data_IF_352128292133
#
_entry.id   IF_352128292133
#
_cell.length_a   1.000
_cell.length_b   1.000
_cell.length_c   1.000
_cell.angle_alpha   90.00
_cell.angle_beta   90.00
_cell.angle_gamma   90.00
#
_symmetry.space_group_name_H-M   'P 1'
#
loop_
_entity.id
_entity.type
_entity.pdbx_description
1 polymer ?
#
# COMPACT_ATOMS: atom_id res chain seq x y z
N UNK A 1 4.91 -7.07 -1.02
CA UNK A 1 3.88 -7.81 -0.33
C UNK A 1 2.92 -7.61 -1.37
N UNK A 2 2.22 -9.04 -1.09
CA UNK A 2 1.10 -9.34 -2.17
C UNK A 2 -0.13 -10.00 -1.30
N UNK A 3 -1.37 -9.14 -1.34
CA UNK A 3 -2.74 -10.54 -0.99
C UNK A 3 -3.14 -11.01 -1.73
N UNK A 4 -3.59 -12.23 -1.46
CA UNK A 4 -4.44 -13.03 -2.04
C UNK A 4 -6.24 -13.35 -1.85
N UNK A 5 -7.03 -13.28 -2.49
CA UNK A 5 -8.38 -13.76 -2.04
C UNK A 5 -8.63 -15.60 -1.92
N UNK A 6 -8.88 -16.45 -1.45
CA UNK A 6 -8.69 -17.62 -1.58
C UNK A 6 -10.25 -17.96 -2.59
N UNK A 7 -9.86 -18.80 -3.57
CA UNK A 7 -10.97 -19.24 -4.56
C UNK A 7 -11.96 -19.79 -3.96
N UNK A 8 -12.09 -20.31 -2.50
CA UNK A 8 -12.95 -20.71 -1.80
C UNK A 8 -13.41 -20.31 -0.77
N UNK A 9 -13.35 -19.06 -0.92
CA UNK A 9 -13.99 -18.28 0.14
C UNK A 9 -15.46 -17.78 0.28
N UNK A 10 -15.78 -18.26 1.61
CA UNK A 10 -17.19 -18.13 2.07
C UNK A 10 -17.68 -16.94 1.48
N UNK A 11 -16.84 -15.76 2.24
CA UNK A 11 -17.36 -14.67 1.76
C UNK A 11 -16.31 -13.78 1.55
N UNK A 12 -16.56 -13.70 -0.19
CA UNK A 12 -15.33 -13.02 -1.40
C UNK A 12 -15.55 -11.21 -0.66
N UNK A 13 -17.45 -10.71 -0.95
CA UNK A 13 -17.35 -9.59 -0.32
C UNK A 13 -16.91 -8.33 0.64
N UNK A 14 -16.69 -9.43 1.75
CA UNK A 14 -16.34 -9.05 3.18
C UNK A 14 -14.95 -9.02 2.91
N UNK A 15 -14.39 -10.10 2.09
CA UNK A 15 -12.84 -10.06 2.17
C UNK A 15 -12.22 -9.40 1.07
N UNK A 16 -12.68 -8.81 0.45
CA UNK A 16 -12.17 -7.94 -1.23
C UNK A 16 -12.67 -6.43 -0.18
N UNK A 17 -13.62 -6.27 0.62
CA UNK A 17 -13.72 -5.07 1.50
C UNK A 17 -13.26 -4.44 2.18
N UNK A 18 -12.37 -5.36 3.18
CA UNK A 18 -11.04 -5.61 3.77
C UNK A 18 -9.92 -4.97 2.98
N UNK A 19 -9.68 -5.87 2.15
CA UNK A 19 -8.44 -5.42 1.75
C UNK A 19 -8.65 -4.12 0.51
N UNK A 20 -9.73 -3.96 0.28
CA UNK A 20 -9.67 -2.34 -0.10
C UNK A 20 -9.78 -1.85 0.79
N UNK A 21 -10.13 -1.48 1.97
CA UNK A 21 -9.58 -0.76 3.17
C UNK A 21 -8.17 -0.66 3.51
N UNK A 22 -7.30 -2.19 3.58
CA UNK A 22 -5.68 -1.79 3.90
C UNK A 22 -4.71 -1.26 2.80
N UNK A 23 -5.57 -1.10 1.19
CA UNK A 23 -4.71 -1.18 0.60
C UNK A 23 -4.78 0.56 0.05
N UNK A 24 -6.41 0.81 0.45
CA UNK A 24 -6.74 2.19 0.08
C UNK A 24 -6.59 3.37 1.00
N UNK A 25 -6.87 2.88 2.50
CA UNK A 25 -7.54 3.67 3.88
C UNK A 25 -5.60 4.47 4.01
N UNK A 26 -5.86 6.02 3.81
CA UNK A 26 -4.57 7.16 4.25
C UNK A 26 -4.49 7.06 5.39
N UNK A 27 -5.36 6.88 6.55
CA UNK A 27 -5.23 6.74 7.74
C UNK A 27 -4.33 5.46 8.18
N UNK A 28 -4.60 4.21 7.46
CA UNK A 28 -4.14 2.75 7.78
C UNK A 28 -2.64 2.92 7.30
N UNK A 29 -2.53 3.37 6.07
CA UNK A 29 -1.25 3.76 5.63
C UNK A 29 -0.41 4.60 6.93
N UNK A 30 -0.63 5.51 7.74
CA UNK A 30 0.25 6.39 8.19
C UNK A 30 0.36 5.29 9.51
N UNK A 31 -0.67 4.56 9.62
CA UNK A 31 -0.20 3.91 10.78
C UNK A 31 0.45 2.48 10.81
N UNK A 32 0.31 1.97 9.56
CA UNK A 32 1.23 0.84 8.85
C UNK A 32 2.51 1.28 8.88
N UNK A 33 2.88 2.34 8.13
CA UNK A 33 4.05 2.92 8.08
C UNK A 33 5.16 2.02 7.26
N UNK A 34 6.44 1.95 6.86
CA UNK A 34 6.68 1.54 5.88
C UNK A 34 8.05 -0.17 6.05
N UNK A 35 7.31 -0.56 7.71
CA UNK A 35 7.55 -1.46 7.71
C UNK A 35 7.70 -2.83 6.90
N UNK A 36 6.65 -3.06 6.18
CA UNK A 36 6.29 -3.74 4.90
C UNK A 36 6.62 -3.33 3.37
N UNK A 37 7.22 -2.25 3.34
CA UNK A 37 7.65 -1.89 2.21
C UNK A 37 6.55 -0.28 1.60
N UNK A 38 6.78 -0.12 0.59
CA UNK A 38 6.57 1.13 -0.03
C UNK A 38 5.07 0.60 -0.34
N UNK A 39 3.60 1.50 -0.49
CA UNK A 39 2.15 1.16 -0.83
C UNK A 39 2.22 1.63 -2.50
N UNK A 40 1.61 0.66 -3.41
CA UNK A 40 1.61 0.66 -4.48
C UNK A 40 0.79 1.13 -5.65
N UNK A 41 -0.63 2.08 -4.71
CA UNK A 41 -0.96 3.02 -4.77
C UNK A 41 -0.89 4.46 -5.31
N UNK A 42 -1.42 5.13 -6.24
CA UNK A 42 -1.22 6.59 -6.86
C UNK A 42 -1.66 7.49 -6.20
N UNK A 43 -2.65 7.26 -4.78
CA UNK A 43 -2.67 8.31 -3.85
C UNK A 43 -2.42 8.55 -2.84
N UNK A 44 -0.94 7.93 -2.55
CA UNK A 44 -0.20 7.94 -1.37
C UNK A 44 1.14 8.34 -1.78
N UNK A 45 1.64 8.80 -3.03
CA UNK A 45 2.90 9.60 -3.02
C UNK A 45 2.74 10.96 -2.37
N UNK A 46 1.91 12.03 -2.39
CA UNK A 46 2.06 13.34 -1.90
C UNK A 46 1.27 13.07 -0.34
N UNK A 47 0.55 11.99 -0.06
CA UNK A 47 0.31 12.05 1.38
C UNK A 47 1.59 11.48 2.08
N UNK A 48 2.57 11.15 1.30
CA UNK A 48 3.48 9.91 2.50
C UNK A 48 4.68 10.82 2.35
N UNK A 49 4.66 12.03 1.33
CA UNK A 49 5.54 12.65 1.18
C UNK A 49 5.29 13.91 2.08
N UNK A 50 4.31 14.51 2.27
CA UNK A 50 3.95 15.61 3.12
C UNK A 50 3.74 14.96 4.77
N UNK A 51 3.77 13.53 5.16
CA UNK A 51 4.40 13.29 6.73
C UNK A 51 5.72 12.85 6.60
N UNK A 52 6.42 13.71 5.81
CA UNK A 52 8.05 13.51 5.87
C UNK A 52 8.72 11.71 5.54
N UNK A 53 7.68 11.14 5.26
CA UNK A 53 7.99 9.02 5.24
C UNK A 53 8.22 8.86 3.87
N UNK A 54 8.31 10.05 2.80
CA UNK A 54 9.09 9.61 1.99
C UNK A 54 10.43 10.12 1.43
N UNK A 55 11.75 9.50 2.01
CA UNK A 55 12.93 10.72 1.91
C UNK A 55 12.88 9.90 0.20
N UNK A 56 13.38 11.26 -0.45
CA UNK A 56 13.17 11.02 -2.08
C UNK A 56 14.20 10.55 -2.75
N UNK A 57 15.24 9.26 -2.37
CA UNK A 57 16.05 9.04 -2.68
C UNK A 57 16.49 7.51 -3.62
N UNK A 58 15.29 7.31 -3.93
CA UNK A 58 14.48 6.46 -4.63
C UNK A 58 14.84 6.25 -6.10
N UNK A 59 14.83 8.13 -6.85
CA UNK A 59 14.60 7.54 -8.14
C UNK A 59 15.53 7.01 -8.89
N UNK A 60 16.59 6.54 -8.41
CA UNK A 60 18.01 5.09 -9.68
C UNK A 60 17.60 4.04 -9.30
N UNK A 61 16.90 3.28 -8.44
CA UNK A 61 16.74 2.19 -8.46
C UNK A 61 15.67 1.07 -9.92
N UNK A 62 15.06 1.74 -10.19
CA UNK A 62 13.77 1.11 -10.67
C UNK A 62 13.55 1.08 -12.44
N UNK A 63 15.08 1.81 -13.14
CA UNK A 63 14.80 2.03 -14.71
C UNK A 63 16.82 2.13 -14.88
N UNK A 64 17.24 1.22 -14.15
CA UNK A 64 18.71 0.16 -14.80
C UNK A 64 18.71 -0.92 -14.63
N UNK A 65 19.27 -0.92 -16.00
CA UNK A 65 18.84 -2.28 -16.89
C UNK A 65 18.05 -3.56 -16.98
#
# INVERSE_FOLDING_TARGET
MLYVISKNTEDPKETSTLLRFILNDVELAKILGFDRGIPVNESDPKALEDNNLLERNLTIAIFSK
#
